data_IF_384405601356
#
_entry.id   IF_384405601356
#
_cell.length_a   1.000
_cell.length_b   1.000
_cell.length_c   1.000
_cell.angle_alpha   90.00
_cell.angle_beta   90.00
_cell.angle_gamma   90.00
#
_symmetry.space_group_name_H-M   'P 1'
#
loop_
_entity.id
_entity.type
_entity.pdbx_description
1 polymer ?
#
# COMPACT_ATOMS: atom_id res chain seq x y z
N UNK A 1 -7.82 2.51 -20.27
CA UNK A 1 -7.89 1.32 -19.12
C UNK A 1 -6.89 1.89 -17.64
N UNK A 2 -7.50 1.88 -16.97
CA UNK A 2 -7.09 2.05 -15.42
C UNK A 2 -6.17 0.95 -14.72
N UNK A 3 -4.90 0.02 -14.79
CA UNK A 3 -5.01 -1.12 -13.96
C UNK A 3 -4.51 -0.57 -13.13
N UNK A 4 -4.65 -0.80 -11.81
CA UNK A 4 -3.91 -0.93 -10.49
C UNK A 4 -3.34 -2.14 -9.24
N UNK A 5 -2.53 -1.53 -8.99
CA UNK A 5 -1.53 -2.56 -8.32
C UNK A 5 -0.81 -2.20 -6.91
N UNK A 6 -0.65 -2.96 -5.61
CA UNK A 6 -0.37 -2.75 -4.67
C UNK A 6 1.30 -3.31 -4.40
N UNK A 7 1.41 -4.26 -4.74
CA UNK A 7 2.73 -5.21 -4.92
C UNK A 7 2.71 -6.09 -6.02
N UNK A 8 4.20 -6.34 -6.17
CA UNK A 8 4.79 -7.18 -7.25
C UNK A 8 5.74 -8.56 -6.63
N UNK A 9 4.89 -9.63 -6.07
CA UNK A 9 6.17 -10.36 -5.43
C UNK A 9 6.07 -11.85 -5.42
N UNK A 10 6.73 -12.70 -5.80
CA UNK A 10 6.79 -14.40 -5.76
C UNK A 10 6.74 -15.13 -4.96
N UNK A 11 7.49 -14.08 -3.52
CA UNK A 11 6.89 -14.91 -2.15
C UNK A 11 6.95 -13.28 -1.29
N UNK A 12 5.89 -13.36 -1.32
CA UNK A 12 4.93 -11.99 -0.44
C UNK A 12 5.26 -12.24 1.24
N UNK A 13 5.70 -11.32 1.79
CA UNK A 13 6.33 -11.12 3.30
C UNK A 13 5.11 -11.44 4.23
N UNK A 14 5.23 -11.41 5.30
CA UNK A 14 4.24 -12.18 6.33
C UNK A 14 2.94 -10.96 6.42
N UNK A 15 3.51 -9.70 6.67
CA UNK A 15 2.95 -8.75 6.82
C UNK A 15 1.65 -8.40 5.75
N UNK A 16 1.74 -9.30 4.38
CA UNK A 16 1.18 -9.12 2.77
C UNK A 16 0.86 -10.27 2.74
N UNK A 17 1.04 -11.96 3.28
CA UNK A 17 0.76 -13.01 3.02
C UNK A 17 -1.03 -12.94 2.95
N UNK A 18 -1.65 -12.66 3.86
CA UNK A 18 -2.99 -12.46 4.12
C UNK A 18 -3.71 -11.34 2.90
N UNK A 19 -3.09 -10.92 2.11
CA UNK A 19 -3.68 -9.79 1.16
C UNK A 19 -3.97 -10.46 -0.13
N UNK A 20 -4.92 -10.25 -0.94
CA UNK A 20 -5.22 -10.53 -2.16
C UNK A 20 -4.68 -9.73 -2.99
N UNK A 21 -4.20 -8.67 -2.64
CA UNK A 21 -3.40 -7.76 -3.52
C UNK A 21 -2.54 -7.21 -4.04
N UNK A 22 -1.76 -8.90 -4.40
CA UNK A 22 0.03 -8.80 -4.67
C UNK A 22 -0.25 -9.84 -5.91
N UNK A 23 0.32 -9.43 -7.21
CA UNK A 23 0.78 -10.25 -8.46
C UNK A 23 2.03 -11.22 -8.04
N UNK A 24 2.12 -12.68 -8.50
CA UNK A 24 3.29 -12.92 -8.72
C UNK A 24 3.90 -11.91 -10.11
N UNK A 25 5.72 -11.98 -10.45
CA UNK A 25 6.19 -11.23 -11.31
C UNK A 25 6.02 -11.98 -12.60
N UNK A 26 5.78 -13.47 -12.50
CA UNK A 26 5.43 -13.91 -14.42
C UNK A 26 3.76 -13.23 -14.40
N UNK A 27 2.95 -13.51 -13.66
CA UNK A 27 1.38 -12.87 -14.18
C UNK A 27 1.29 -10.88 -14.54
N UNK A 28 2.69 -10.43 -13.59
CA UNK A 28 2.22 -8.74 -13.97
C UNK A 28 3.60 -8.91 -15.10
N UNK A 29 4.43 -9.75 -15.91
CA UNK A 29 4.93 -9.76 -17.39
C UNK A 29 3.88 -9.93 -17.89
N UNK A 30 2.64 -11.25 -17.89
CA UNK A 30 1.65 -11.70 -18.67
C UNK A 30 0.60 -10.42 -18.83
N UNK A 31 0.26 -9.45 -17.79
CA UNK A 31 -0.59 -8.00 -17.65
C UNK A 31 0.13 -7.26 -18.45
N UNK A 32 1.52 -6.43 -18.63
CA UNK A 32 1.91 -6.00 -19.25
C UNK A 32 2.20 -6.24 -20.76
N UNK A 33 2.48 -7.36 -20.94
CA UNK A 33 2.41 -7.85 -22.39
C UNK A 33 1.12 -7.49 -23.04
N UNK A 34 -0.10 -7.95 -22.04
CA UNK A 34 -1.23 -8.37 -22.36
C UNK A 34 -1.96 -6.63 -23.03
N UNK A 35 -1.38 -5.31 -22.10
CA UNK A 35 -1.79 -3.85 -22.18
C UNK A 35 -0.62 -3.87 -23.23
N UNK A 36 0.29 -3.79 -23.37
CA UNK A 36 0.98 -3.01 -24.17
C UNK A 36 0.68 -3.77 -25.90
N UNK A 37 -0.09 -4.88 -26.08
CA UNK A 37 -0.34 -5.71 -27.22
C UNK A 37 -1.61 -4.99 -27.60
N UNK A 38 -2.29 -4.35 -26.56
CA UNK A 38 -3.80 -3.63 -26.81
C UNK A 38 -4.02 -2.17 -27.30
N UNK A 39 -3.27 -1.66 -25.91
CA UNK A 39 -3.65 -0.28 -25.77
C UNK A 39 -1.81 0.43 -25.98
N UNK A 40 -2.34 1.42 -25.98
CA UNK A 40 -0.85 2.54 -25.32
C UNK A 40 -0.92 3.15 -24.34
N UNK A 41 0.78 2.74 -24.26
CA UNK A 41 0.89 3.40 -22.82
C UNK A 41 0.99 4.86 -22.35
N UNK A 42 0.21 5.40 -21.76
CA UNK A 42 0.37 7.37 -21.54
C UNK A 42 0.57 7.35 -20.18
N UNK A 43 0.88 8.58 -20.29
CA UNK A 43 1.43 9.66 -18.81
C UNK A 43 0.12 10.07 -18.33
N UNK A 44 0.15 10.25 -17.08
CA UNK A 44 -1.13 10.06 -15.78
C UNK A 44 -1.47 11.25 -16.60
N UNK A 45 -0.93 12.63 -16.96
CA UNK A 45 -1.68 13.72 -17.47
C UNK A 45 -2.50 13.75 -18.83
N UNK A 46 -2.22 12.31 -19.27
CA UNK A 46 -2.83 11.88 -21.04
C UNK A 46 -4.47 11.60 -20.45
N UNK A 47 -4.49 10.77 -19.30
CA UNK A 47 -5.47 9.95 -19.21
C UNK A 47 -6.85 10.85 -19.34
N UNK A 48 -7.84 9.89 -19.73
CA UNK A 48 -9.00 10.70 -20.55
C UNK A 48 -9.07 11.15 -21.81
N UNK A 49 -8.00 11.51 -22.67
CA UNK A 49 -7.70 12.19 -23.68
C UNK A 49 -8.07 11.16 -24.93
N UNK A 50 -7.63 9.50 -24.98
CA UNK A 50 -7.49 8.45 -25.41
C UNK A 50 -8.51 7.38 -25.31
N UNK A 51 -9.05 6.66 -25.86
CA UNK A 51 -9.86 5.50 -25.68
C UNK A 51 -9.04 4.23 -25.97
N UNK A 52 -7.97 4.02 -26.48
CA UNK A 52 -6.91 2.99 -26.81
C UNK A 52 -6.11 2.95 -26.17
N UNK A 53 -6.01 3.58 -24.93
CA UNK A 53 -5.04 3.98 -23.91
C UNK A 53 -4.83 3.08 -22.24
N UNK A 54 -3.89 3.14 -22.32
CA UNK A 54 -3.68 2.53 -20.30
C UNK A 54 -2.45 3.48 -19.98
N UNK A 55 -3.13 3.73 -18.47
CA UNK A 55 -1.71 4.36 -17.84
C UNK A 55 -1.70 3.26 -16.10
N UNK A 56 -0.69 2.64 -15.58
CA UNK A 56 -0.61 1.72 -14.66
C UNK A 56 -0.50 2.68 -13.14
N UNK A 57 -1.11 2.20 -12.34
CA UNK A 57 -0.67 2.72 -11.08
C UNK A 57 -0.28 1.83 -9.95
N UNK A 58 0.44 1.72 -9.18
CA UNK A 58 0.52 1.25 -7.63
C UNK A 58 0.47 1.97 -6.42
N UNK A 59 -0.57 1.43 -5.98
CA UNK A 59 -0.97 2.50 -4.51
C UNK A 59 0.04 1.35 -3.13
N UNK A 60 0.02 2.51 -1.91
CA UNK A 60 0.67 2.21 -1.09
C UNK A 60 2.19 2.18 -0.59
N UNK A 61 3.13 2.30 -1.95
CA UNK A 61 4.15 3.09 -1.51
C UNK A 61 5.04 1.18 -1.05
N UNK A 62 4.65 0.22 -1.08
CA UNK A 62 5.47 -1.03 -1.42
C UNK A 62 6.95 -0.87 -1.86
N UNK A 63 7.88 -1.43 -0.84
CA UNK A 63 9.14 -1.35 -1.22
C UNK A 63 9.51 -2.43 -2.44
N UNK A 64 8.59 -3.33 -2.98
CA UNK A 64 8.18 -4.30 -4.28
C UNK A 64 8.44 -3.21 -5.15
N UNK A 65 7.80 -2.03 -4.90
CA UNK A 65 7.43 -1.21 -6.40
C UNK A 65 9.01 -0.89 -6.62
N UNK A 66 10.51 -0.07 -5.44
CA UNK A 66 11.38 -0.26 -6.00
C UNK A 66 12.39 -1.09 -7.10
N UNK A 67 12.32 -2.10 -6.29
CA UNK A 67 13.26 -3.54 -6.21
C UNK A 67 12.52 -4.40 -7.34
N UNK A 68 11.31 -4.64 -7.71
CA UNK A 68 11.00 -5.59 -8.57
C UNK A 68 10.00 -4.74 -10.10
N UNK A 69 9.11 -3.66 -9.70
CA UNK A 69 8.34 -3.49 -10.21
C UNK A 69 9.16 -1.92 -11.20
N UNK A 70 9.69 -1.32 -10.78
CA UNK A 70 10.67 0.09 -10.91
C UNK A 70 11.34 -0.14 -12.07
N UNK A 71 12.68 -0.86 -12.03
CA UNK A 71 13.17 -1.77 -13.18
C UNK A 71 12.89 -2.46 -14.34
N UNK A 72 11.35 -3.15 -14.30
CA UNK A 72 10.83 -3.65 -15.27
C UNK A 72 10.16 -2.63 -16.37
N UNK A 73 9.85 -1.57 -15.32
CA UNK A 73 8.71 -0.65 -16.41
C UNK A 73 9.68 0.48 -16.93
N UNK A 74 11.01 0.58 -16.24
CA UNK A 74 12.05 1.45 -17.01
C UNK A 74 12.89 0.65 -18.65
N UNK A 75 13.22 -0.93 -18.00
CA UNK A 75 13.46 -1.56 -19.60
C UNK A 75 12.28 -1.81 -20.32
N UNK A 76 11.05 -2.28 -20.16
CA UNK A 76 9.88 -1.67 -21.27
C UNK A 76 9.72 -0.29 -21.80
N UNK A 77 9.97 0.73 -21.07
CA UNK A 77 10.11 2.14 -21.11
C UNK A 77 8.13 2.40 -20.93
N UNK A 78 7.73 2.11 -19.86
CA UNK A 78 6.14 2.06 -19.60
C UNK A 78 5.90 3.13 -18.85
N UNK A 79 4.95 4.39 -18.82
CA UNK A 79 4.72 5.50 -17.76
C UNK A 79 4.22 4.54 -16.49
N UNK A 80 3.98 5.18 -15.71
CA UNK A 80 3.16 4.77 -14.26
C UNK A 80 3.29 5.51 -13.13
N UNK A 81 2.14 5.71 -12.73
CA UNK A 81 2.11 6.61 -10.87
C UNK A 81 2.44 6.20 -10.08
N UNK A 82 2.68 6.11 -8.99
CA UNK A 82 3.26 5.31 -7.72
C UNK A 82 2.54 6.48 -6.30
N UNK A 83 1.22 6.14 -5.90
CA UNK A 83 0.46 6.79 -4.87
C UNK A 83 0.99 6.20 -4.05
N UNK A 84 1.33 7.55 -2.62
CA UNK A 84 2.10 7.15 -1.29
C UNK A 84 1.65 7.49 -0.39
N UNK A 85 1.53 6.64 0.79
CA UNK A 85 1.24 7.16 2.13
C UNK A 85 2.44 8.02 3.01
N UNK A 86 2.29 9.11 3.15
CA UNK A 86 3.59 9.02 4.04
C UNK A 86 3.99 8.96 5.41
N UNK A 87 2.83 8.66 6.20
CA UNK A 87 3.40 8.06 7.25
C UNK A 87 4.24 6.94 7.53
N UNK A 88 3.91 5.96 6.19
CA UNK A 88 4.55 5.15 6.22
C UNK A 88 6.31 4.92 5.28
N UNK A 89 6.52 6.05 4.72
CA UNK A 89 7.45 6.03 4.02
C UNK A 89 8.86 6.11 4.81
N UNK A 90 9.70 5.74 4.60
CA UNK A 90 11.32 5.57 5.50
C UNK A 90 10.99 4.50 7.00
N UNK A 91 9.69 3.31 6.29
CA UNK A 91 9.31 2.54 7.39
C UNK A 91 9.32 3.03 8.65
N UNK A 92 8.68 4.58 8.59
CA UNK A 92 7.97 5.21 10.55
C UNK A 92 7.31 4.21 11.06
N UNK A 93 5.88 3.84 10.50
CA UNK A 93 5.10 3.01 10.76
C UNK A 93 4.97 2.05 10.22
N UNK A 94 3.29 0.60 10.74
CA UNK A 94 3.10 0.24 9.81
C UNK A 94 1.56 0.17 9.85
N UNK A 95 1.36 -0.20 8.17
CA UNK A 95 -0.30 0.15 7.98
C UNK A 95 -1.06 -1.18 8.77
N UNK A 96 -2.66 -0.82 9.28
CA UNK A 96 -3.23 -1.26 10.40
C UNK A 96 -3.37 -2.69 9.46
N UNK A 97 -3.67 -2.81 8.52
CA UNK A 97 -3.81 -4.01 7.69
C UNK A 97 -2.87 -4.75 7.50
N UNK A 98 -1.48 -4.18 7.43
CA UNK A 98 -0.50 -5.08 7.87
C UNK A 98 0.34 -5.51 9.54
N UNK A 99 -0.15 -4.92 10.26
CA UNK A 99 -0.67 -5.29 11.36
C UNK A 99 -1.09 -6.27 11.81
N UNK A 100 -2.57 -6.39 11.06
CA UNK A 100 -3.33 -7.50 11.53
C UNK A 100 -3.06 -8.41 11.04
N UNK A 101 -2.60 -8.69 9.50
CA UNK A 101 -2.02 -9.47 8.89
C UNK A 101 -0.68 -10.31 9.35
N UNK A 102 0.30 -9.65 10.26
CA UNK A 102 1.33 -10.54 11.14
C UNK A 102 0.46 -10.72 11.74
N UNK A 103 -0.58 -10.10 12.87
CA UNK A 103 -0.80 -11.33 13.84
C UNK A 103 -2.00 -12.43 13.46
N UNK A 104 -2.48 -12.47 12.31
CA UNK A 104 -2.72 -14.02 11.51
C UNK A 104 -2.05 -14.67 11.33
N UNK A 105 -0.83 -14.61 11.23
CA UNK A 105 0.72 -14.64 10.47
C UNK A 105 0.79 -15.64 12.00
N UNK A 106 0.80 -15.22 12.84
CA UNK A 106 1.13 -15.81 14.71
C UNK A 106 0.47 -16.57 14.67
N UNK A 107 -1.02 -15.87 14.71
CA UNK A 107 -1.49 -17.59 15.03
C UNK A 107 -1.90 -18.44 14.23
N UNK A 108 -1.10 -18.63 12.77
CA UNK A 108 -1.11 -20.10 12.44
C UNK A 108 0.62 -21.11 12.95
N UNK A 109 1.53 -19.74 13.57
CA UNK A 109 2.48 -20.74 14.12
C UNK A 109 1.96 -21.51 15.38
N UNK A 110 1.25 -20.96 16.40
CA UNK A 110 0.92 -22.07 17.86
C UNK A 110 -0.53 -21.19 18.48
N UNK A 111 -1.01 -22.64 18.84
CA UNK A 111 -2.29 -23.02 19.29
C UNK A 111 -2.42 -22.07 21.11
N UNK A 112 -1.02 -21.91 21.50
CA UNK A 112 -1.05 -20.80 22.65
C UNK A 112 -1.23 -19.32 22.45
N UNK A 113 -0.70 -19.11 21.22
CA UNK A 113 -0.77 -17.67 21.02
C UNK A 113 -2.47 -17.27 20.26
N UNK A 114 -3.48 -18.27 19.53
CA UNK A 114 -4.67 -18.32 19.46
C UNK A 114 -4.99 -18.16 20.95
N UNK A 115 -4.91 -19.44 21.87
CA UNK A 115 -5.45 -19.21 23.38
C UNK A 115 -5.80 -17.80 24.05
N UNK A 116 -4.11 -17.21 24.18
CA UNK A 116 -3.90 -15.66 24.53
C UNK A 116 -4.89 -14.73 23.83
N UNK A 117 -4.35 -14.64 22.43
CA UNK A 117 -5.29 -13.36 21.64
C UNK A 117 -6.97 -14.21 22.16
N UNK A 118 -7.47 -15.25 21.88
CA UNK A 118 -9.02 -15.54 22.28
C UNK A 118 -9.31 -15.19 23.54
N UNK A 119 -8.55 -15.89 24.85
CA UNK A 119 -9.31 -14.57 26.15
C UNK A 119 -8.68 -13.07 25.84
N UNK A 120 -7.67 -12.63 25.72
CA UNK A 120 -7.73 -11.20 25.43
C UNK A 120 -9.05 -10.34 24.91
N UNK A 121 -9.29 -11.05 23.77
CA UNK A 121 -10.35 -10.61 22.99
C UNK A 121 -12.11 -10.74 23.27
N UNK A 122 -11.93 -11.67 24.62
CA UNK A 122 -13.19 -12.77 24.95
C UNK A 122 -14.25 -13.10 24.22
N UNK A 123 -13.26 -13.87 22.91
CA UNK A 123 -14.25 -14.50 22.04
C UNK A 123 -13.39 -16.06 21.33
N UNK A 124 -14.43 -16.31 21.00
CA UNK A 124 -13.90 -18.00 20.56
C UNK A 124 -12.48 -17.77 19.52
N UNK A 125 -11.70 -18.91 19.55
CA UNK A 125 -10.91 -18.92 18.45
C UNK A 125 -11.09 -19.25 16.66
N UNK A 126 -12.04 -19.68 16.73
CA UNK A 126 -12.62 -19.44 15.80
C UNK A 126 -13.15 -18.23 14.72
N UNK A 127 -13.50 -17.38 16.18
CA UNK A 127 -13.83 -15.98 15.26
C UNK A 127 -12.63 -15.19 15.30
N UNK A 128 -11.33 -15.32 16.21
CA UNK A 128 -10.48 -14.09 16.10
C UNK A 128 -10.45 -13.56 15.02
N UNK A 129 -10.20 -14.52 13.75
CA UNK A 129 -9.83 -13.70 12.40
C UNK A 129 -11.22 -12.42 12.72
N UNK A 130 -12.50 -12.93 12.61
CA UNK A 130 -13.24 -11.42 12.63
C UNK A 130 -13.06 -10.12 13.14
N UNK A 131 -12.52 -10.61 14.78
CA UNK A 131 -12.68 -9.12 15.43
C UNK A 131 -10.89 -8.58 14.92
N UNK A 132 -10.04 -9.31 14.77
CA UNK A 132 -8.82 -8.54 14.09
C UNK A 132 -8.95 -7.82 12.78
N UNK A 133 -10.10 -8.02 12.04
CA UNK A 133 -10.24 -7.30 10.62
C UNK A 133 -10.71 -6.02 11.04
N UNK A 134 -11.01 -6.00 12.79
CA UNK A 134 -11.92 -4.60 12.75
C UNK A 134 -11.59 -3.98 14.37
N UNK A 135 -10.50 -3.96 14.36
CA UNK A 135 -9.81 -3.53 15.18
C UNK A 135 -8.83 -1.94 14.80
N UNK A 136 -8.28 -1.38 15.89
CA UNK A 136 -7.79 -0.44 15.49
C UNK A 136 -5.92 -0.43 15.57
N UNK A 137 -5.05 0.60 15.50
CA UNK A 137 -4.06 0.44 15.38
C UNK A 137 -3.73 0.27 16.41
N UNK A 138 -3.80 0.83 17.76
CA UNK A 138 -3.69 1.03 19.02
C UNK A 138 -4.06 -0.95 20.11
N UNK A 139 -5.08 -0.88 19.16
CA UNK A 139 -5.64 -2.78 19.25
C UNK A 139 -4.65 -3.37 18.85
N UNK A 140 -3.93 -3.66 17.61
CA UNK A 140 -3.09 -4.25 17.39
C UNK A 140 -1.89 -3.99 18.05
N UNK A 141 -1.42 -2.89 18.44
CA UNK A 141 -0.28 -2.98 19.28
C UNK A 141 -0.69 -3.72 20.88
N UNK A 142 -1.75 -3.42 21.32
CA UNK A 142 -1.99 -4.49 22.63
C UNK A 142 -1.83 -5.87 22.08
N UNK A 143 -2.41 -5.76 21.61
CA UNK A 143 -1.94 -7.65 20.91
C UNK A 143 -0.87 -7.96 20.70
N UNK A 144 0.23 -7.27 19.99
CA UNK A 144 1.55 -7.46 19.53
C UNK A 144 2.27 -8.05 20.73
N UNK A 145 1.57 -6.79 21.64
CA UNK A 145 2.87 -6.84 23.20
C UNK A 145 2.39 -7.96 23.96
N UNK A 146 0.86 -8.68 24.08
CA UNK A 146 0.95 -9.92 24.31
C UNK A 146 1.44 -11.34 23.96
N UNK A 147 1.63 -11.04 22.43
CA UNK A 147 1.96 -12.29 22.25
C UNK A 147 3.76 -12.00 21.80
N UNK A 148 4.41 -10.94 22.30
CA UNK A 148 5.89 -10.49 21.88
C UNK A 148 6.16 -10.50 20.55
N UNK A 149 5.46 -10.04 19.51
CA UNK A 149 5.14 -9.33 18.31
C UNK A 149 5.62 -8.08 18.94
N UNK A 150 7.15 -7.36 17.88
CA UNK A 150 7.35 -6.57 17.79
C UNK A 150 7.65 -5.92 16.34
N UNK A 151 6.05 -5.04 15.90
CA UNK A 151 6.48 -4.37 14.68
C UNK A 151 7.35 -3.24 14.21
N UNK A 152 7.82 -2.66 15.05
CA UNK A 152 9.25 -1.82 15.41
C UNK A 152 10.35 -2.60 14.38
N UNK A 153 11.11 -3.63 15.13
CA UNK A 153 12.03 -4.69 14.74
C UNK A 153 11.36 -4.97 13.30
N UNK A 154 10.13 -5.71 13.36
CA UNK A 154 9.77 -5.92 11.95
C UNK A 154 10.11 -4.99 10.71
N UNK A 155 9.33 -3.88 10.97
CA UNK A 155 10.17 -3.01 10.12
C UNK A 155 11.81 -3.16 9.74
N UNK A 156 12.53 -2.62 10.82
CA UNK A 156 13.85 -2.53 10.60
C UNK A 156 14.20 -3.62 9.87
N UNK A 157 14.23 -4.64 10.34
CA UNK A 157 14.03 -6.02 9.24
C UNK A 157 14.12 -6.24 7.91
N UNK A 158 12.47 -5.90 7.96
CA UNK A 158 12.25 -6.26 6.49
C UNK A 158 12.05 -4.92 5.42
N UNK A 159 11.83 -3.84 6.22
CA UNK A 159 11.76 -2.87 5.44
C UNK A 159 10.70 -2.78 4.34
N UNK A 160 9.23 -2.90 4.91
CA UNK A 160 8.30 -3.23 3.45
C UNK A 160 7.74 -2.28 2.91
N UNK A 161 7.96 -0.69 2.96
CA UNK A 161 7.96 0.39 2.41
C UNK A 161 9.28 1.45 1.47
N UNK A 162 9.02 1.99 0.69
CA UNK A 162 9.41 2.82 0.30
C UNK A 162 10.03 4.09 1.30
N UNK A 163 11.55 3.82 0.77
CA UNK A 163 12.12 5.07 1.44
C UNK A 163 12.04 6.44 0.84
N UNK A 164 12.50 7.68 1.67
CA UNK A 164 12.37 8.83 0.59
C UNK A 164 13.17 9.18 -0.17
N UNK A 165 14.17 8.48 -0.41
CA UNK A 165 15.75 8.01 -1.12
C UNK A 165 15.16 7.59 -2.77
N UNK A 166 14.22 6.14 -2.28
CA UNK A 166 13.38 5.61 -3.77
C UNK A 166 13.28 6.27 -4.33
N UNK A 167 11.84 7.31 -3.72
CA UNK A 167 10.99 8.04 -4.32
C UNK A 167 11.04 8.63 -4.94
N UNK A 168 12.72 9.61 -4.75
CA UNK A 168 13.27 10.47 -5.45
C UNK A 168 13.77 9.78 -6.61
N UNK A 169 14.45 8.72 -6.49
CA UNK A 169 15.26 7.92 -7.19
C UNK A 169 14.05 7.76 -8.39
N UNK A 170 12.86 6.81 -8.29
CA UNK A 170 11.89 6.80 -9.28
C UNK A 170 11.18 7.78 -9.89
N UNK A 171 11.21 9.59 -9.05
CA UNK A 171 10.79 10.05 -9.56
C UNK A 171 11.59 10.68 -10.78
N UNK A 172 12.60 10.62 -10.27
CA UNK A 172 14.15 11.56 -11.53
C UNK A 172 14.00 10.43 -12.25
N UNK A 173 13.86 9.26 -12.46
CA UNK A 173 13.72 8.75 -13.50
C UNK A 173 12.72 8.79 -14.53
N UNK A 174 11.58 9.90 -14.16
CA UNK A 174 10.54 10.10 -14.67
C UNK A 174 9.19 9.86 -14.55
N UNK A 175 8.99 9.02 -13.64
CA UNK A 175 7.79 8.63 -13.11
C UNK A 175 7.07 9.37 -11.99
N UNK A 176 5.77 9.55 -12.42
CA UNK A 176 4.65 9.95 -11.57
C UNK A 176 5.18 9.72 -9.91
N UNK A 177 5.42 10.27 -9.18
CA UNK A 177 4.49 10.06 -7.64
C UNK A 177 3.36 10.69 -7.51
N UNK A 178 2.03 10.15 -6.78
CA UNK A 178 0.99 10.71 -7.03
C UNK A 178 0.59 10.60 -5.10
N UNK A 179 -0.02 10.80 -4.43
CA UNK A 179 -0.60 11.49 -2.78
C UNK A 179 -1.97 10.35 -3.06
N UNK A 180 -1.36 9.24 -1.77
CA UNK A 180 -2.57 8.14 -1.59
C UNK A 180 -3.30 8.56 -0.16
N UNK A 181 -2.76 9.43 0.17
CA UNK A 181 -3.44 10.20 1.73
C UNK A 181 -2.31 9.97 2.38
N UNK A 182 -2.20 10.90 3.98
CA UNK A 182 -1.09 10.78 4.65
C UNK A 182 -0.77 9.17 5.57
N UNK A 183 -2.49 8.69 5.83
CA UNK A 183 -1.73 7.30 7.04
C UNK A 183 -3.20 6.51 5.85
N UNK A 184 -3.50 6.44 5.02
CA UNK A 184 -4.39 5.45 4.77
C UNK A 184 -5.70 5.36 5.20
N UNK A 185 -6.31 6.41 5.62
CA UNK A 185 -7.86 6.19 6.13
C UNK A 185 -8.46 5.97 5.41
N UNK A 186 -9.60 5.53 5.71
CA UNK A 186 -10.95 5.51 4.82
C UNK A 186 -11.52 6.87 4.67
N UNK A 187 -11.50 7.16 3.58
CA UNK A 187 -12.36 8.91 3.46
C UNK A 187 -13.43 8.85 3.47
N UNK A 188 -14.36 7.82 3.30
CA UNK A 188 -15.64 8.09 3.77
C UNK A 188 -16.30 8.05 5.55
N UNK A 189 -15.17 7.97 6.49
CA UNK A 189 -15.05 7.85 8.01
C UNK A 189 -14.77 8.98 8.43
N UNK A 190 -13.93 9.99 7.52
CA UNK A 190 -13.25 11.20 8.02
C UNK A 190 -14.42 12.67 7.90
N UNK A 191 -14.12 13.12 8.49
CA UNK A 191 -14.77 14.89 8.74
C UNK A 191 -13.88 15.30 7.39
N UNK A 192 -14.45 16.49 7.15
CA UNK A 192 -13.39 17.68 6.19
C UNK A 192 -12.26 17.55 6.39
N UNK A 193 -12.48 18.15 7.32
CA UNK A 193 -10.76 18.75 7.96
C UNK A 193 -9.85 17.58 8.51
N UNK A 194 -10.27 16.62 8.45
CA UNK A 194 -9.32 15.22 8.17
C UNK A 194 -9.33 14.61 7.02
N UNK A 195 -10.12 14.79 6.28
CA UNK A 195 -9.97 14.54 4.64
C UNK A 195 -8.98 15.82 4.07
N UNK A 196 -8.75 16.91 4.50
CA UNK A 196 -8.19 18.09 3.84
C UNK A 196 -6.73 18.04 4.31
N UNK A 197 -6.54 17.63 5.65
CA UNK A 197 -5.02 17.17 6.51
C UNK A 197 -4.50 15.74 5.91
N UNK A 198 -5.44 14.87 5.88
CA UNK A 198 -5.23 13.52 4.73
C UNK A 198 -3.79 14.44 3.28
N UNK A 199 -4.75 15.00 2.58
CA UNK A 199 -4.56 15.40 1.24
C UNK A 199 -3.16 16.40 1.19
N UNK A 200 -3.07 17.40 2.34
CA UNK A 200 -2.70 18.90 2.00
C UNK A 200 -1.19 18.21 2.84
N UNK A 201 -0.72 17.27 3.83
CA UNK A 201 0.04 17.17 4.45
C UNK A 201 0.93 15.90 3.31
N UNK A 202 0.27 15.36 2.35
CA UNK A 202 1.48 14.54 1.82
C UNK A 202 1.78 15.53 0.73
N UNK A 203 0.59 16.55 0.21
CA UNK A 203 0.82 17.60 -0.71
C UNK A 203 2.02 18.28 -0.70
N UNK A 204 2.16 19.00 0.74
CA UNK A 204 3.70 19.28 1.11
C UNK A 204 4.65 18.78 1.37
N UNK A 205 4.72 17.46 1.49
CA UNK A 205 5.96 16.45 1.15
C UNK A 205 6.29 16.46 -0.19
N UNK A 206 5.20 16.31 -1.30
CA UNK A 206 5.50 15.58 -2.57
C UNK A 206 6.36 16.88 -3.45
N UNK A 207 5.48 18.32 -2.93
CA UNK A 207 6.22 19.74 -3.22
C UNK A 207 7.49 20.20 -2.71
N UNK A 208 7.67 19.52 -2.00
CA UNK A 208 9.32 19.41 -1.09
C UNK A 208 9.97 18.52 -1.42
N UNK A 209 9.92 17.19 -2.31
CA UNK A 209 10.32 16.46 -3.07
C UNK A 209 10.62 16.82 -4.80
N UNK A 210 10.02 18.11 -4.99
CA UNK A 210 9.93 18.47 -6.27
C UNK A 210 8.81 17.91 -7.41
N UNK A 211 7.82 17.28 -6.62
CA UNK A 211 6.54 17.05 -7.67
C UNK A 211 5.49 18.37 -7.79
N UNK A 212 5.44 18.58 -8.85
CA UNK A 212 4.63 20.10 -8.80
C UNK A 212 3.10 19.49 -9.47
N UNK A 213 3.02 18.77 -10.31
CA UNK A 213 1.67 17.47 -10.34
C UNK A 213 1.25 16.89 -9.62
N UNK A 214 -0.09 17.29 -9.10
CA UNK A 214 -0.26 16.68 -7.69
C UNK A 214 -1.48 15.85 -8.00
N UNK A 215 -1.59 14.35 -8.40
CA UNK A 215 -2.65 13.52 -8.46
C UNK A 215 -3.15 12.66 -7.21
N UNK A 216 -4.56 12.86 -6.89
CA UNK A 216 -4.54 11.92 -5.80
C UNK A 216 -5.65 10.94 -6.16
N UNK A 217 -5.54 9.50 -5.30
CA UNK A 217 -6.19 8.26 -5.31
C UNK A 217 -6.34 7.91 -3.86
N UNK A 218 -7.69 8.01 -4.18
CA UNK A 218 -8.66 7.49 -2.66
C UNK A 218 -8.25 6.42 -1.95
N UNK A 219 -8.02 6.28 -0.96
CA UNK A 219 -8.12 4.88 -0.52
C UNK A 219 -9.07 4.04 -0.22
N UNK A 220 -9.31 3.10 -0.50
CA UNK A 220 -10.30 2.16 -0.61
C UNK A 220 -11.56 2.79 -1.54
N UNK A 221 -11.20 4.03 -2.47
CA UNK A 221 -12.39 4.40 -3.68
C UNK A 221 -12.91 5.50 -2.84
N UNK A 222 -13.81 6.05 -4.05
CA UNK A 222 -14.24 7.23 -3.73
C UNK A 222 -15.90 7.11 -3.33
N UNK A 223 -16.50 5.71 -3.83
CA UNK A 223 -17.84 5.81 -3.94
C UNK A 223 -18.67 5.82 -2.98
N UNK A 224 -18.45 6.53 -1.73
CA UNK A 224 -19.20 6.51 -0.41
C UNK A 224 -19.03 7.97 0.42
N UNK A 225 -17.98 8.42 -0.73
CA UNK A 225 -17.92 10.07 -0.12
C UNK A 225 -18.84 10.93 -0.33
N UNK A 226 -19.27 11.48 1.39
CA UNK A 226 -20.55 12.67 0.89
C UNK A 226 -19.86 14.38 0.51
N UNK A 227 -20.32 14.54 -0.50
CA UNK A 227 -19.83 16.42 -0.52
C UNK A 227 -20.51 16.83 0.49
#
# INVERSE_FOLDING_TARGET
>A
VLPFYHTVSDHPLPHFSESKYYRSKKRFLDDLDFFTSHFENISMAEVGKDKKSFHLSFDDGMAEIYSIVFPILQEKKLDATFFINTDFVDNKCMFISHKISLLQHELKKSSQIRQRISGYLECETGAIHSYLNKINSEKADEIAKLIHLDFTEYLKQHQPYLTTKQIITVKNAGFTIGNHGKSHRNFNTLTFEEQKNEIETVNSFLKQWGVDDLFFCFPYGDYKIKN
#
